data_IF_369892805466
#
_entry.id   IF_369892805466
#
_cell.length_a   1.000
_cell.length_b   1.000
_cell.length_c   1.000
_cell.angle_alpha   90.00
_cell.angle_beta   90.00
_cell.angle_gamma   90.00
#
_symmetry.space_group_name_H-M   'P 1'
#
loop_
_entity.id
_entity.type
_entity.pdbx_description
1 polymer ?
#
# COMPACT_ATOMS: atom_id res chain seq x y z
N UNK A 1 -24.86 -12.31 -11.23
CA UNK A 1 -26.28 -13.18 -11.06
C UNK A 1 -25.76 -13.96 -9.58
N UNK A 2 -26.52 -13.47 -8.35
CA UNK A 2 -26.21 -14.35 -7.37
C UNK A 2 -27.22 -15.05 -6.99
N UNK A 3 -26.58 -16.48 -7.10
CA UNK A 3 -27.87 -17.46 -6.96
C UNK A 3 -28.56 -16.94 -5.41
N UNK A 4 -30.19 -17.59 -5.90
CA UNK A 4 -31.29 -17.32 -4.63
C UNK A 4 -30.98 -18.83 -4.23
N UNK A 5 -30.03 -18.96 -3.46
CA UNK A 5 -29.94 -20.19 -2.44
C UNK A 5 -29.18 -20.20 -1.27
N UNK A 6 -29.31 -19.14 -0.87
CA UNK A 6 -28.35 -18.74 0.48
C UNK A 6 -30.23 -18.59 1.68
N UNK A 7 -29.79 -19.83 2.76
CA UNK A 7 -30.57 -19.67 3.62
C UNK A 7 -30.02 -18.66 5.12
N UNK A 8 -30.99 -18.61 5.73
CA UNK A 8 -30.90 -18.20 7.24
C UNK A 8 -30.20 -19.17 8.42
N UNK A 9 -28.38 -18.67 8.48
CA UNK A 9 -28.05 -19.72 8.97
C UNK A 9 -26.82 -20.22 8.74
N UNK A 10 -26.98 -19.97 7.18
CA UNK A 10 -25.80 -20.66 6.23
C UNK A 10 -24.14 -20.27 6.34
N UNK A 11 -23.63 -20.79 6.69
CA UNK A 11 -21.73 -20.27 6.91
C UNK A 11 -21.72 -19.72 5.16
N UNK A 12 -21.05 -18.64 6.10
CA UNK A 12 -20.34 -17.43 4.74
C UNK A 12 -18.99 -18.38 4.83
N UNK A 13 -18.19 -18.85 3.31
CA UNK A 13 -16.98 -18.90 3.51
C UNK A 13 -16.18 -17.98 3.10
N UNK A 14 -14.93 -17.65 3.65
CA UNK A 14 -14.20 -16.13 3.01
C UNK A 14 -13.24 -17.06 2.85
N UNK A 15 -12.48 -17.12 1.64
CA UNK A 15 -11.34 -17.74 1.14
C UNK A 15 -10.30 -16.50 0.87
N UNK A 16 -10.71 -15.13 0.41
CA UNK A 16 -9.75 -14.10 -0.06
C UNK A 16 -8.57 -13.96 1.13
N UNK A 17 -8.94 -14.13 2.45
CA UNK A 17 -7.99 -14.24 3.37
C UNK A 17 -8.25 -14.91 4.79
N UNK A 18 -6.43 -15.14 4.86
CA UNK A 18 -6.10 -16.26 6.12
C UNK A 18 -6.98 -16.20 7.55
N UNK A 19 -7.04 -17.11 7.94
CA UNK A 19 -7.77 -17.00 9.40
C UNK A 19 -7.36 -16.09 10.46
N UNK A 20 -5.75 -16.20 9.94
CA UNK A 20 -5.02 -14.73 10.90
C UNK A 20 -5.44 -13.40 10.73
N UNK A 21 -5.12 -13.61 9.65
CA UNK A 21 -5.54 -11.83 9.48
C UNK A 21 -6.89 -11.59 9.40
N UNK A 22 -8.18 -12.50 9.11
CA UNK A 22 -9.41 -11.99 9.08
C UNK A 22 -9.84 -12.31 10.47
N UNK A 23 -9.51 -13.07 11.66
CA UNK A 23 -9.91 -12.82 12.57
C UNK A 23 -9.06 -11.67 13.39
N UNK A 24 -8.12 -11.16 13.16
CA UNK A 24 -7.72 -10.02 14.02
C UNK A 24 -8.44 -8.77 13.17
N UNK A 25 -8.75 -9.00 11.90
CA UNK A 25 -9.86 -8.04 11.74
C UNK A 25 -11.25 -8.42 13.00
N UNK A 26 -11.43 -9.27 12.52
CA UNK A 26 -12.98 -9.67 13.90
C UNK A 26 -12.09 -9.33 15.38
N UNK A 27 -11.53 -9.21 15.66
CA UNK A 27 -10.95 -8.65 17.17
C UNK A 27 -10.99 -7.25 16.87
N UNK A 28 -10.75 -6.43 16.27
CA UNK A 28 -11.18 -4.80 15.63
C UNK A 28 -12.54 -4.33 15.82
N UNK A 29 -13.19 -5.30 15.12
CA UNK A 29 -14.65 -4.92 14.76
C UNK A 29 -15.63 -4.71 16.65
N UNK A 30 -14.64 -6.07 17.54
CA UNK A 30 -15.45 -5.63 18.61
C UNK A 30 -14.65 -5.25 19.66
N UNK A 31 -13.14 -5.06 19.70
CA UNK A 31 -12.80 -4.33 20.76
C UNK A 31 -12.30 -3.00 20.68
N UNK A 32 -12.11 -2.10 19.11
CA UNK A 32 -11.69 -1.41 18.26
C UNK A 32 -10.31 -1.33 18.20
N UNK A 33 -9.56 -2.60 18.82
CA UNK A 33 -7.88 -2.93 18.82
C UNK A 33 -7.26 -4.00 17.93
N UNK A 34 -6.32 -3.17 17.39
CA UNK A 34 -5.71 -4.22 16.24
C UNK A 34 -4.24 -3.98 17.09
N UNK A 35 -3.46 -5.63 16.48
CA UNK A 35 -1.97 -5.68 16.19
C UNK A 35 -1.72 -5.79 15.27
N UNK A 36 -0.95 -4.69 14.86
CA UNK A 36 -0.39 -4.51 13.26
C UNK A 36 1.30 -5.14 13.30
N UNK A 37 1.53 -5.63 12.09
CA UNK A 37 2.32 -6.48 12.03
C UNK A 37 2.66 -6.24 10.32
N UNK A 38 4.11 -6.24 9.86
CA UNK A 38 4.69 -5.90 8.69
C UNK A 38 3.96 -7.19 7.87
N UNK A 39 3.47 -8.41 8.15
CA UNK A 39 3.24 -9.17 7.39
C UNK A 39 1.19 -8.92 7.26
N UNK A 40 0.50 -8.72 8.40
CA UNK A 40 -0.75 -8.68 8.23
C UNK A 40 -1.22 -7.25 7.26
N UNK A 41 -0.37 -6.09 7.78
CA UNK A 41 -0.94 -4.63 7.13
C UNK A 41 -1.48 -4.65 6.03
N UNK A 42 -0.62 -5.30 5.07
CA UNK A 42 -1.44 -5.26 3.98
C UNK A 42 -2.89 -5.63 3.87
N UNK A 43 -3.52 -6.92 4.29
CA UNK A 43 -4.44 -7.76 4.76
C UNK A 43 -5.57 -6.57 5.56
N UNK A 44 -4.97 -6.09 6.48
CA UNK A 44 -5.91 -5.27 6.91
C UNK A 44 -6.15 -3.78 6.42
N UNK A 45 -5.61 -3.11 5.19
CA UNK A 45 -5.66 -2.32 4.70
C UNK A 45 -6.82 -2.49 3.77
N UNK A 46 -6.78 -3.63 2.93
CA UNK A 46 -7.50 -4.42 2.01
C UNK A 46 -8.37 -4.57 2.50
N UNK A 47 -8.96 -5.38 3.96
CA UNK A 47 -10.29 -5.79 4.55
C UNK A 47 -10.79 -3.99 5.28
N UNK A 48 -9.97 -3.26 5.31
CA UNK A 48 -10.99 -1.96 5.89
C UNK A 48 -11.42 -1.20 4.38
N UNK A 49 -10.84 -1.32 3.16
CA UNK A 49 -11.10 -0.80 2.09
C UNK A 49 -12.54 -1.66 2.08
N UNK A 50 -12.30 -2.53 1.56
CA UNK A 50 -13.02 -3.63 1.24
C UNK A 50 -15.00 -4.01 2.36
N UNK A 51 -14.74 -4.03 3.51
CA UNK A 51 -15.84 -3.62 4.29
C UNK A 51 -15.70 -2.11 4.87
N UNK A 52 -15.42 -1.35 4.36
CA UNK A 52 -15.32 0.27 4.76
C UNK A 52 -15.65 0.58 6.12
N UNK A 53 -14.04 0.14 6.51
CA UNK A 53 -14.15 -0.04 8.46
C UNK A 53 -12.87 1.72 8.12
N UNK A 54 -13.44 2.90 8.14
CA UNK A 54 -12.53 3.98 8.06
C UNK A 54 -11.66 4.41 9.21
N UNK A 55 -12.03 3.84 10.43
CA UNK A 55 -10.99 3.82 12.01
C UNK A 55 -10.10 2.75 11.72
N UNK A 56 -10.26 1.57 11.31
CA UNK A 56 -9.47 0.86 11.13
C UNK A 56 -8.41 1.35 10.01
N UNK A 57 -8.63 1.74 8.32
CA UNK A 57 -8.14 2.18 7.72
C UNK A 57 -7.05 3.36 8.50
N UNK A 58 -7.58 4.39 9.01
CA UNK A 58 -6.92 5.61 9.47
C UNK A 58 -5.78 5.06 10.09
N UNK A 59 -6.52 3.93 11.29
CA UNK A 59 -5.48 3.11 12.19
C UNK A 59 -3.96 2.35 11.26
N UNK A 60 -4.61 1.68 10.18
CA UNK A 60 -3.23 1.35 9.35
C UNK A 60 -2.67 2.46 8.69
N UNK A 61 -3.14 3.33 8.47
CA UNK A 61 -2.48 4.84 7.46
C UNK A 61 -1.32 5.24 8.91
N UNK A 62 -1.81 5.43 9.90
CA UNK A 62 -0.33 5.91 11.05
C UNK A 62 0.27 5.11 11.40
N UNK A 63 -0.35 3.59 11.62
CA UNK A 63 0.99 3.04 11.71
C UNK A 63 1.99 2.90 10.57
N UNK A 64 1.75 2.83 9.31
CA UNK A 64 2.44 3.13 7.95
C UNK A 64 3.20 4.02 7.57
N UNK A 65 2.36 5.23 8.22
CA UNK A 65 3.08 6.56 8.69
C UNK A 65 4.76 6.56 9.31
N UNK A 66 4.36 5.76 10.30
CA UNK A 66 5.30 5.77 11.41
C UNK A 66 6.51 5.08 10.71
N UNK A 67 6.34 3.76 9.99
CA UNK A 67 7.88 3.02 9.48
C UNK A 67 8.64 3.48 9.04
N UNK A 68 10.03 3.44 8.95
CA UNK A 68 11.03 3.48 8.03
C UNK A 68 10.96 3.22 6.57
N UNK A 69 10.85 3.86 5.52
CA UNK A 69 11.40 3.60 4.52
C UNK A 69 12.67 3.55 3.81
N UNK A 70 12.72 2.54 3.33
CA UNK A 70 14.26 2.25 2.33
C UNK A 70 13.78 2.28 1.48
N UNK A 71 15.17 2.54 0.09
CA UNK A 71 14.99 2.34 -1.24
C UNK A 71 14.80 1.18 -1.80
N UNK A 72 14.67 0.07 -0.86
CA UNK A 72 14.51 -1.18 -1.72
C UNK A 72 13.18 -1.33 -1.35
N UNK A 73 12.42 -0.98 -0.15
CA UNK A 73 11.15 -1.92 0.55
C UNK A 73 10.01 -0.24 0.18
N UNK A 74 10.17 0.61 -0.45
CA UNK A 74 9.51 1.60 -0.31
C UNK A 74 8.37 1.41 -1.79
N UNK A 75 9.50 1.24 -2.65
CA UNK A 75 8.77 0.68 -4.36
C UNK A 75 7.83 -0.35 -4.34
N UNK A 76 8.19 -1.20 -3.43
CA UNK A 76 7.11 -2.51 -3.07
C UNK A 76 6.25 -2.17 -2.40
N UNK A 77 5.88 -1.59 -1.39
CA UNK A 77 5.20 -0.77 -0.52
C UNK A 77 3.80 0.41 -1.11
N UNK A 78 4.79 0.93 -2.37
CA UNK A 78 4.17 1.77 -2.86
C UNK A 78 3.39 0.96 -3.89
N UNK A 79 3.71 0.15 -4.74
CA UNK A 79 2.82 -0.56 -6.13
C UNK A 79 1.64 -1.41 -5.08
N UNK A 80 2.18 -1.89 -4.02
CA UNK A 80 0.83 -2.65 -3.11
C UNK A 80 -0.17 -1.28 -2.49
N UNK A 81 -0.29 -0.34 -2.05
CA UNK A 81 -0.69 0.67 -1.47
C UNK A 81 -1.28 1.29 -2.37
N UNK A 82 -0.69 1.38 -3.91
CA UNK A 82 -0.42 2.61 -4.75
C UNK A 82 -2.65 2.66 -4.88
N UNK A 83 -3.43 1.65 -4.71
CA UNK A 83 -4.72 1.93 -4.94
C UNK A 83 -5.48 2.32 -4.15
N UNK A 84 -4.89 2.21 -2.29
CA UNK A 84 -5.83 2.88 -1.23
C UNK A 84 -5.50 4.63 -1.05
N UNK A 85 -6.84 5.13 -0.59
CA UNK A 85 -6.51 6.16 0.15
C UNK A 85 -5.42 6.00 1.29
N UNK A 86 -4.33 6.20 1.38
CA UNK A 86 -3.90 6.88 3.11
C UNK A 86 -2.97 7.68 2.85
N UNK A 87 -3.36 8.94 3.52
CA UNK A 87 -3.39 10.26 3.18
C UNK A 87 -1.63 10.63 4.20
N UNK A 88 -1.85 9.40 5.37
CA UNK A 88 -0.79 10.20 6.26
C UNK A 88 0.83 9.32 5.82
N UNK A 89 0.43 8.05 5.26
CA UNK A 89 1.44 7.00 4.52
C UNK A 89 2.23 7.74 3.38
N UNK A 90 0.88 8.79 2.68
CA UNK A 90 1.41 9.15 1.26
C UNK A 90 2.43 10.45 1.42
N UNK A 91 2.18 10.68 2.81
CA UNK A 91 3.14 12.21 3.28
C UNK A 91 4.33 11.13 3.53
N UNK A 92 4.64 10.73 4.17
CA UNK A 92 5.45 10.04 5.03
C UNK A 92 6.45 9.07 4.17
N UNK A 93 5.65 8.75 2.99
CA UNK A 93 6.39 7.80 1.98
C UNK A 93 7.07 8.79 0.93
N UNK A 94 6.42 10.37 0.85
CA UNK A 94 7.28 11.62 -0.20
C UNK A 94 8.47 11.86 0.69
N UNK A 95 7.88 11.75 1.59
CA UNK A 95 9.35 12.68 2.52
C UNK A 95 10.76 11.78 1.87
N UNK A 96 10.34 10.83 2.58
CA UNK A 96 11.36 9.26 2.24
C UNK A 96 11.71 8.87 1.20
N UNK A 97 10.77 8.84 -0.26
CA UNK A 97 10.84 8.99 -1.85
C UNK A 97 12.38 10.24 -1.54
N UNK A 98 12.04 11.33 -1.08
CA UNK A 98 12.73 12.77 -1.12
C UNK A 98 14.27 12.58 -0.33
N UNK A 99 14.55 11.68 0.43
CA UNK A 99 15.41 11.63 0.98
C UNK A 99 16.31 10.52 0.67
N UNK A 100 15.53 9.67 -0.24
CA UNK A 100 16.57 8.64 -0.85
C UNK A 100 16.64 8.72 -2.10
N UNK A 101 16.47 9.53 -3.15
CA UNK A 101 15.60 9.41 -4.46
C UNK A 101 16.84 9.23 -5.47
N UNK A 102 17.58 9.47 -4.97
CA UNK A 102 18.92 9.16 -6.29
C UNK A 102 19.01 7.55 -5.99
N UNK A 103 19.57 7.39 -4.62
CA UNK A 103 19.15 6.11 -4.89
C UNK A 103 17.96 4.90 -5.48
N UNK A 104 17.05 5.30 -5.47
CA UNK A 104 15.55 4.99 -5.95
C UNK A 104 15.70 4.76 -7.34
N UNK A 105 15.54 6.03 -8.13
CA UNK A 105 15.81 6.23 -9.42
C UNK A 105 16.98 5.05 -10.11
N UNK A 106 18.08 5.16 -9.43
CA UNK A 106 19.31 4.08 -9.98
C UNK A 106 18.76 2.73 -9.90
N UNK A 107 17.69 2.70 -8.86
CA UNK A 107 17.61 1.20 -8.26
C UNK A 107 17.16 0.03 -9.58
N UNK A 108 17.36 -1.13 -9.57
CA UNK A 108 16.58 -1.75 -10.72
C UNK A 108 15.01 -2.38 -9.93
N UNK A 109 14.91 -1.69 -9.12
CA UNK A 109 13.56 -1.93 -8.41
C UNK A 109 12.71 -0.67 -8.78
N UNK A 110 13.20 0.49 -9.02
CA UNK A 110 12.13 1.36 -10.54
C UNK A 110 11.84 0.71 -11.73
N UNK A 111 12.54 -0.06 -12.18
CA UNK A 111 12.25 -0.45 -13.44
C UNK A 111 10.70 -1.28 -13.21
N UNK A 112 11.20 -2.26 -12.19
CA UNK A 112 10.20 -3.48 -11.75
C UNK A 112 8.73 -2.77 -11.38
N UNK A 113 8.79 -1.46 -10.96
CA UNK A 113 7.14 -1.12 -10.60
C UNK A 113 6.51 -0.81 -11.42
N UNK A 114 5.33 -0.58 -10.90
CA UNK A 114 3.77 -0.20 -12.04
C UNK A 114 4.41 0.69 -12.15
N UNK A 115 3.26 0.98 -13.42
CA UNK A 115 3.11 2.38 -13.88
C UNK A 115 2.23 3.92 -13.11
N UNK A 116 1.75 3.36 -12.41
CA UNK A 116 0.79 3.98 -11.39
C UNK A 116 1.94 4.60 -10.17
N UNK A 117 2.64 3.48 -9.68
CA UNK A 117 3.67 4.22 -9.05
C UNK A 117 4.89 4.44 -9.67
N UNK A 118 5.15 4.49 -10.53
CA UNK A 118 6.63 5.59 -11.30
C UNK A 118 5.30 7.31 -11.52
N UNK A 119 4.30 7.06 -11.87
CA UNK A 119 3.50 8.64 -12.26
C UNK A 119 3.01 8.81 -10.65
N UNK A 120 2.70 8.29 -9.37
CA UNK A 120 2.72 8.96 -8.10
C UNK A 120 4.38 9.30 -7.48
N UNK A 121 5.58 8.45 -7.79
CA UNK A 121 6.72 9.15 -7.31
C UNK A 121 7.39 10.27 -8.75
N UNK A 122 6.81 10.34 -9.95
CA UNK A 122 7.29 11.33 -10.73
C UNK A 122 6.24 13.06 -10.49
N UNK A 123 5.26 12.47 -9.65
CA UNK A 123 4.23 13.62 -9.01
C UNK A 123 4.60 14.25 -7.82
N UNK A 124 5.94 13.80 -7.46
CA UNK A 124 6.53 14.03 -6.02
C UNK A 124 7.62 15.14 -6.54
N UNK A 125 6.69 16.74 -6.72
CA UNK A 125 7.64 17.69 -7.64
C UNK A 125 9.11 17.81 -7.24
N UNK A 126 9.33 17.73 -6.50
CA UNK A 126 10.67 18.78 -5.94
C UNK A 126 11.67 18.47 -6.36
N UNK A 127 12.59 17.03 -5.63
CA UNK A 127 13.93 16.67 -5.07
C UNK A 127 14.22 15.35 -5.34
N UNK A 128 13.38 14.13 -6.23
CA UNK A 128 14.02 13.18 -6.10
C UNK A 128 15.80 12.93 -7.03
N UNK A 129 15.55 13.65 -7.91
CA UNK A 129 16.74 13.22 -8.93
C UNK A 129 16.87 14.58 -9.90
N UNK A 130 18.26 14.70 -10.64
CA UNK A 130 18.39 15.82 -11.70
C UNK A 130 17.05 15.55 -13.09
N UNK A 131 16.09 16.36 -13.00
CA UNK A 131 15.02 16.33 -13.78
C UNK A 131 15.80 15.47 -15.15
N UNK A 132 16.71 15.57 -15.83
CA UNK A 132 17.46 14.90 -16.86
C UNK A 132 17.46 13.81 -16.33
N UNK A 133 17.93 12.85 -15.48
CA UNK A 133 18.22 11.29 -14.87
C UNK A 133 16.85 10.62 -14.78
N UNK A 134 15.65 11.86 -14.19
CA UNK A 134 14.80 11.07 -13.81
C UNK A 134 13.72 10.94 -15.13
N UNK A 135 14.00 11.57 -16.77
CA UNK A 135 13.27 11.81 -17.82
C UNK A 135 14.11 10.54 -18.21
N UNK A 136 15.70 10.00 -18.45
CA UNK A 136 15.91 9.19 -19.15
C UNK A 136 15.87 8.26 -18.82
N UNK A 137 15.52 7.63 -17.33
CA UNK A 137 15.22 6.47 -16.40
C UNK A 137 13.27 6.51 -16.99
N UNK A 138 12.75 7.37 -17.28
CA UNK A 138 10.91 7.07 -16.93
C UNK A 138 10.93 7.01 -19.07
N UNK A 139 12.33 7.18 -19.45
CA UNK A 139 12.02 7.20 -20.82
C UNK A 139 12.63 5.41 -21.07
N UNK A 140 13.17 5.03 -20.59
CA UNK A 140 14.32 3.36 -20.78
C UNK A 140 12.84 2.59 -19.82
N UNK A 141 12.03 3.05 -19.19
CA UNK A 141 11.15 2.06 -18.36
C UNK A 141 9.77 1.92 -19.53
N UNK A 142 9.60 2.61 -20.61
CA UNK A 142 8.41 2.44 -21.89
C UNK A 142 8.78 1.47 -22.78
N UNK A 143 10.69 0.69 -22.52
CA UNK A 143 10.75 -0.44 -23.85
C UNK A 143 10.87 -1.68 -23.59
N UNK A 144 9.79 -1.92 -22.24
CA UNK A 144 9.42 -3.20 -22.22
C UNK A 144 8.35 -3.74 -22.72
#
# INVERSE_FOLDING_TARGET
MVSNTWNNGDPIKIEAYSFKDFYEFLKFIYSGRCSFTDENIFSMVDLSEFYQIKSLQHKCDQFLSKKEYTAKNVLVILKALSNYSLPLFEKSLCKAVKENGINLVESNGFMETSKESVMKIVKFEDRIASEEKLFEKVCKFKRL
#
